data_IF_699233376273
#
_entry.id   IF_699233376273
#
_cell.length_a   1.000
_cell.length_b   1.000
_cell.length_c   1.000
_cell.angle_alpha   90.00
_cell.angle_beta   90.00
_cell.angle_gamma   90.00
#
_symmetry.space_group_name_H-M   'P 1'
#
loop_
_entity.id
_entity.type
_entity.pdbx_description
1 polymer ?
#
# COMPACT_ATOMS: atom_id res chain seq x y z
N UNK A 1 -17.20 -8.56 -6.19
CA UNK A 1 -15.71 -8.35 -5.80
C UNK A 1 -14.70 -7.50 -6.74
N UNK A 2 -14.46 -6.52 -5.76
CA UNK A 2 -13.61 -5.67 -6.90
C UNK A 2 -12.54 -5.92 -6.10
N UNK A 3 -11.08 -6.38 -7.23
CA UNK A 3 -9.24 -6.60 -7.21
C UNK A 3 -9.04 -5.26 -8.10
N UNK A 4 -8.34 -4.23 -7.15
CA UNK A 4 -7.42 -3.57 -7.46
C UNK A 4 -5.63 -4.21 -7.36
N UNK A 5 -4.94 -4.00 -8.11
CA UNK A 5 -3.75 -4.37 -8.19
C UNK A 5 -2.70 -2.81 -8.36
N UNK A 6 -2.11 -2.59 -7.44
CA UNK A 6 -1.36 -1.55 -7.64
C UNK A 6 -0.09 -2.03 -7.44
N UNK A 7 0.45 -1.66 -8.57
CA UNK A 7 2.76 -1.93 -8.76
C UNK A 7 2.83 -0.91 -8.27
N UNK A 8 3.83 -1.56 -7.66
CA UNK A 8 4.99 -0.99 -6.61
C UNK A 8 4.86 -1.08 -5.06
N UNK A 9 5.79 -0.55 -4.55
CA UNK A 9 6.19 -0.92 -2.92
C UNK A 9 5.14 0.01 -2.15
N UNK A 10 4.57 -0.33 -0.91
CA UNK A 10 3.67 0.27 -0.45
C UNK A 10 4.19 1.26 0.51
N UNK A 11 3.82 2.22 0.28
CA UNK A 11 4.44 3.30 0.98
C UNK A 11 3.78 3.61 2.33
N UNK A 12 4.26 3.53 3.39
CA UNK A 12 3.17 3.57 5.11
C UNK A 12 2.73 5.23 4.79
N UNK A 13 1.85 5.96 5.05
CA UNK A 13 1.45 6.89 5.41
C UNK A 13 2.44 7.73 6.65
N UNK A 14 3.45 8.32 5.83
CA UNK A 14 3.91 9.16 6.67
C UNK A 14 2.98 10.52 7.74
N UNK A 15 3.28 10.51 9.46
CA UNK A 15 2.32 11.48 10.14
C UNK A 15 3.08 12.98 9.31
N UNK A 16 1.47 13.57 9.78
CA UNK A 16 1.60 15.05 9.38
C UNK A 16 2.93 15.59 9.99
N UNK A 17 3.50 16.55 9.49
CA UNK A 17 4.53 17.46 9.80
C UNK A 17 4.24 18.73 9.83
N UNK A 18 4.90 19.22 10.72
CA UNK A 18 4.84 20.65 11.40
C UNK A 18 5.84 21.59 10.68
N UNK A 19 5.38 22.43 10.42
CA UNK A 19 6.25 23.66 9.81
C UNK A 19 6.62 24.78 10.82
N UNK A 20 7.94 25.49 11.39
CA UNK A 20 8.60 26.01 12.58
C UNK A 20 7.53 27.26 12.45
N UNK A 21 6.37 27.62 11.50
CA UNK A 21 5.52 28.70 11.97
C UNK A 21 3.82 28.02 11.69
N UNK A 22 3.94 26.63 12.71
CA UNK A 22 2.90 25.71 12.78
C UNK A 22 2.09 24.99 12.25
N UNK A 23 2.39 25.40 11.03
CA UNK A 23 1.44 25.35 9.48
C UNK A 23 1.53 23.03 9.67
N UNK A 24 0.64 22.67 9.64
CA UNK A 24 0.63 21.10 9.38
C UNK A 24 0.68 20.84 8.15
N UNK A 25 1.70 20.19 7.54
CA UNK A 25 1.97 19.43 5.99
C UNK A 25 1.65 17.84 5.54
N UNK A 26 1.26 17.28 4.75
CA UNK A 26 1.48 16.24 4.78
C UNK A 26 2.87 15.74 4.25
N UNK A 27 3.77 14.98 4.04
CA UNK A 27 5.04 14.72 3.35
C UNK A 27 4.45 14.38 1.77
N UNK A 28 5.44 15.02 1.32
CA UNK A 28 5.63 14.78 -0.10
C UNK A 28 5.39 13.56 -0.83
N UNK A 29 6.09 12.52 -0.49
CA UNK A 29 6.49 10.59 -0.45
C UNK A 29 4.41 10.29 -0.34
N UNK A 30 4.31 10.80 0.83
CA UNK A 30 2.29 10.58 1.37
C UNK A 30 1.87 10.95 0.16
N UNK A 31 1.70 12.16 -0.22
CA UNK A 31 0.84 12.66 -1.05
C UNK A 31 1.23 12.10 -2.27
N UNK A 32 2.16 11.95 -3.49
CA UNK A 32 2.57 11.70 -4.16
C UNK A 32 1.60 9.91 -4.53
N UNK A 33 2.12 9.39 -3.26
CA UNK A 33 1.57 7.79 -3.08
C UNK A 33 -0.32 7.60 -2.79
N UNK A 34 -0.77 8.68 -2.35
CA UNK A 34 -2.24 9.19 -2.24
C UNK A 34 -2.73 9.89 -3.85
N UNK A 35 -1.70 10.56 -4.69
CA UNK A 35 -2.32 10.17 -5.76
C UNK A 35 -2.23 9.74 -6.76
N UNK A 36 -0.99 8.56 -6.63
CA UNK A 36 -1.10 7.33 -7.21
C UNK A 36 -2.18 6.36 -7.11
N UNK A 37 -2.67 6.58 -5.98
CA UNK A 37 -4.13 5.74 -5.93
C UNK A 37 -4.92 6.06 -6.24
N UNK A 38 -5.19 7.08 -6.05
CA UNK A 38 -6.61 8.12 -6.96
C UNK A 38 -6.76 7.93 -8.20
N UNK A 39 -5.71 8.09 -9.10
CA UNK A 39 -5.74 7.68 -10.67
C UNK A 39 -5.71 6.36 -10.67
N UNK A 40 -5.23 5.23 -10.24
CA UNK A 40 -5.63 3.72 -10.09
C UNK A 40 -7.05 3.88 -10.25
N UNK A 41 -7.55 3.76 -9.04
CA UNK A 41 -8.70 3.78 -8.54
C UNK A 41 -9.63 4.96 -9.74
N UNK A 42 -9.39 5.77 -10.45
CA UNK A 42 -10.17 6.12 -11.43
C UNK A 42 -10.53 5.78 -12.71
N UNK A 43 -9.47 5.03 -13.19
CA UNK A 43 -9.11 4.58 -13.99
C UNK A 43 -10.07 3.45 -14.07
N UNK A 44 -11.04 3.00 -12.82
CA UNK A 44 -11.86 1.61 -13.17
C UNK A 44 -13.07 2.14 -13.13
N UNK A 45 -13.33 3.47 -12.65
CA UNK A 45 -14.50 4.23 -13.73
C UNK A 45 -15.48 3.84 -12.13
N UNK A 46 -15.44 3.40 -11.51
CA UNK A 46 -16.34 2.54 -10.45
C UNK A 46 -17.26 3.58 -9.86
N UNK A 47 -18.56 3.55 -9.32
CA UNK A 47 -19.41 4.17 -8.74
C UNK A 47 -18.84 4.47 -7.16
N UNK A 48 -19.16 5.15 -6.45
CA UNK A 48 -18.98 5.46 -5.17
C UNK A 48 -19.80 4.04 -4.17
N UNK A 49 -19.18 3.19 -3.75
CA UNK A 49 -20.08 2.29 -2.74
C UNK A 49 -21.04 2.74 -1.88
N UNK A 50 -22.16 2.04 -1.96
CA UNK A 50 -22.81 2.72 -0.45
C UNK A 50 -23.09 1.40 0.45
N UNK A 51 -23.06 1.69 1.63
CA UNK A 51 -23.23 0.64 2.28
C UNK A 51 -21.89 -0.31 3.03
N UNK A 52 -21.58 -0.88 3.98
CA UNK A 52 -20.82 -1.64 4.69
C UNK A 52 -20.16 -2.35 3.78
N UNK A 53 -18.53 -2.22 3.40
CA UNK A 53 -18.03 -2.92 2.49
C UNK A 53 -16.54 -4.13 3.79
N UNK A 54 -16.58 -5.01 2.98
CA UNK A 54 -15.74 -5.92 3.87
C UNK A 54 -13.89 -6.08 2.67
N UNK A 55 -13.17 -5.21 3.00
CA UNK A 55 -12.03 -4.83 2.65
C UNK A 55 -11.00 -6.09 2.86
N UNK A 56 -10.28 -6.72 1.71
CA UNK A 56 -9.03 -7.48 1.98
C UNK A 56 -7.57 -6.74 1.63
N UNK A 57 -6.60 -6.52 2.37
CA UNK A 57 -5.75 -5.72 1.99
C UNK A 57 -4.33 -6.72 1.58
N UNK A 58 -3.89 -7.33 0.64
CA UNK A 58 -2.58 -7.87 0.91
C UNK A 58 -1.55 -6.77 0.08
N UNK A 59 -0.44 -7.01 1.01
CA UNK A 59 0.45 -5.74 0.78
C UNK A 59 1.80 -6.89 0.31
N UNK A 60 2.22 -6.69 -0.30
CA UNK A 60 3.67 -7.41 -0.64
C UNK A 60 4.57 -6.11 -0.59
N UNK A 61 5.93 -7.31 -0.59
CA UNK A 61 7.31 -6.63 -0.56
C UNK A 61 8.09 -7.07 -1.95
N UNK A 62 9.01 -6.35 -2.40
CA UNK A 62 9.69 -6.68 -3.60
C UNK A 62 10.63 -7.90 -3.03
N UNK A 63 10.56 -8.92 -4.30
CA UNK A 63 11.23 -10.41 -3.62
C UNK A 63 12.64 -10.20 -2.91
N UNK A 64 13.39 -10.49 -2.03
CA UNK A 64 14.87 -10.32 -2.07
C UNK A 64 15.59 -11.07 -3.29
N UNK A 65 16.54 -10.21 -3.69
CA UNK A 65 17.94 -10.67 -4.34
C UNK A 65 18.51 -12.20 -4.10
N UNK A 66 18.12 -12.57 -2.74
CA UNK A 66 19.15 -13.99 -2.07
C UNK A 66 17.67 -14.91 -2.09
N UNK A 67 16.50 -14.56 -2.89
CA UNK A 67 15.43 -15.45 -2.55
C UNK A 67 15.89 -16.68 -4.21
N UNK A 68 16.05 -18.19 -3.39
CA UNK A 68 15.91 -19.22 -4.33
C UNK A 68 14.50 -19.45 -5.13
N UNK A 69 14.66 -20.12 -6.03
CA UNK A 69 13.86 -20.11 -7.35
C UNK A 69 12.23 -20.93 -6.32
N UNK A 70 12.61 -22.03 -5.88
CA UNK A 70 11.70 -22.35 -4.63
C UNK A 70 10.88 -21.07 -4.05
N UNK A 71 11.43 -20.29 -3.07
CA UNK A 71 11.23 -19.24 -2.63
C UNK A 71 10.16 -18.46 -3.20
N UNK A 72 10.97 -17.99 -4.40
CA UNK A 72 10.29 -16.48 -6.02
C UNK A 72 8.76 -17.28 -5.87
N UNK A 73 8.13 -18.73 -5.88
CA UNK A 73 7.22 -19.25 -6.64
C UNK A 73 6.44 -19.31 -5.25
N UNK A 74 7.01 -20.10 -4.36
CA UNK A 74 6.17 -19.63 -2.82
C UNK A 74 5.77 -18.24 -2.56
N UNK A 75 6.23 -17.56 -2.91
CA UNK A 75 5.72 -15.67 -2.25
C UNK A 75 4.98 -15.24 -3.61
N UNK A 76 5.35 -15.58 -4.84
CA UNK A 76 4.17 -15.33 -5.74
C UNK A 76 2.79 -15.90 -5.68
N UNK A 77 2.65 -16.92 -5.27
CA UNK A 77 1.40 -17.57 -4.82
C UNK A 77 1.28 -17.53 -3.58
N UNK A 78 1.47 -16.19 -2.58
CA UNK A 78 1.03 -15.84 -1.60
C UNK A 78 1.09 -17.17 -0.36
N UNK A 79 1.87 -17.91 -0.69
CA UNK A 79 2.49 -19.22 0.46
C UNK A 79 3.70 -18.80 1.28
N UNK A 80 4.66 -17.36 1.34
CA UNK A 80 5.51 -17.23 1.31
C UNK A 80 5.23 -15.57 1.88
N UNK A 81 4.77 -15.27 2.84
CA UNK A 81 4.34 -14.31 3.71
C UNK A 81 5.82 -13.38 3.82
N UNK A 82 5.86 -11.59 3.85
CA UNK A 82 7.28 -11.45 4.27
C UNK A 82 7.49 -10.90 6.11
N UNK A 83 7.89 -11.85 6.67
CA UNK A 83 7.96 -12.06 7.93
C UNK A 83 8.56 -10.49 8.72
N UNK A 84 9.39 -9.72 7.78
CA UNK A 84 9.98 -8.45 9.07
C UNK A 84 8.82 -8.13 9.18
N UNK A 85 8.70 -7.55 10.82
CA UNK A 85 8.01 -7.21 11.54
C UNK A 85 7.26 -5.71 10.65
N UNK A 86 5.68 -6.03 10.38
CA UNK A 86 5.45 -4.94 9.83
C UNK A 86 5.08 -3.89 11.20
N UNK A 87 5.05 -2.72 11.25
CA UNK A 87 4.76 -1.50 12.63
C UNK A 87 3.11 -1.30 11.65
N UNK A 88 1.95 -2.63 11.85
CA UNK A 88 0.98 -2.99 11.13
C UNK A 88 0.14 -1.66 12.17
N UNK A 89 0.69 -0.87 13.08
CA UNK A 89 0.16 0.33 13.92
C UNK A 89 0.84 1.61 13.44
N UNK A 90 0.87 1.48 12.09
CA UNK A 90 1.62 3.04 11.68
C UNK A 90 0.87 3.06 9.67
N UNK A 91 -0.56 1.92 9.78
CA UNK A 91 -0.60 2.10 8.36
C UNK A 91 -2.21 3.11 8.63
N UNK A 92 -2.18 3.84 9.92
CA UNK A 92 -3.87 4.91 10.11
C UNK A 92 -3.29 6.15 9.42
#
# INVERSE_FOLDING_TARGET
>A
MLRVIIPGECVPKGRPRFTRTGRTYTPKKTREYEEKLKRHFRELNIQPFKGPLSVNLIIGRPLLKSFTKKKVAEALNLDLWPVSRPDLDKLH
#
